data_IF_163664987574
#
_entry.id   IF_163664987574
#
_cell.length_a   1.000
_cell.length_b   1.000
_cell.length_c   1.000
_cell.angle_alpha   90.00
_cell.angle_beta   90.00
_cell.angle_gamma   90.00
#
_symmetry.space_group_name_H-M   'P 1'
#
loop_
_entity.id
_entity.type
_entity.pdbx_description
1 polymer ?
#
# COMPACT_ATOMS: atom_id res chain seq x y z
N UNK A 1 -10.18 11.38 32.30
CA UNK A 1 -8.98 11.62 33.12
C UNK A 1 -7.46 11.66 32.65
N UNK A 2 -7.03 11.01 31.61
CA UNK A 2 -6.26 11.65 30.33
C UNK A 2 -6.41 12.87 29.95
N UNK A 3 -6.97 12.93 29.78
CA UNK A 3 -7.53 14.69 28.48
C UNK A 3 -7.67 15.55 29.65
N UNK A 4 -8.27 15.28 30.96
CA UNK A 4 -7.99 16.34 31.53
C UNK A 4 -6.76 17.00 32.34
N UNK A 5 -5.77 15.94 32.71
CA UNK A 5 -4.62 15.92 33.11
C UNK A 5 -4.02 16.95 31.80
N UNK A 6 -3.97 16.68 31.17
CA UNK A 6 -3.33 17.56 29.95
C UNK A 6 -4.22 19.32 29.62
N UNK A 7 -5.25 19.38 29.98
CA UNK A 7 -5.97 20.77 29.86
C UNK A 7 -5.30 21.56 30.66
N UNK A 8 -5.11 20.61 32.37
CA UNK A 8 -4.64 20.98 33.77
C UNK A 8 -2.98 21.47 32.92
N UNK A 9 -2.59 21.08 32.39
CA UNK A 9 -0.76 21.53 32.37
C UNK A 9 -0.67 23.07 31.95
N UNK A 10 -1.62 23.73 30.98
CA UNK A 10 -1.78 24.68 30.50
C UNK A 10 -2.88 25.34 30.69
N UNK A 11 -4.02 25.88 31.02
CA UNK A 11 -5.68 25.96 31.07
C UNK A 11 -5.41 27.52 30.22
N UNK A 12 -5.00 28.21 29.81
CA UNK A 12 -5.09 28.97 29.21
C UNK A 12 -4.30 29.71 27.81
N UNK A 13 -3.20 28.69 27.69
CA UNK A 13 -2.02 28.26 26.44
C UNK A 13 -1.92 26.98 25.90
N UNK A 14 -3.30 26.56 25.29
CA UNK A 14 -2.97 25.40 24.47
C UNK A 14 -1.79 25.10 23.77
N UNK A 15 -1.02 26.27 22.84
CA UNK A 15 0.25 25.91 22.47
C UNK A 15 1.70 25.16 23.45
N UNK A 16 1.37 25.32 24.97
CA UNK A 16 2.03 24.87 25.72
C UNK A 16 1.42 23.88 26.47
N UNK A 17 0.93 22.79 26.14
CA UNK A 17 0.16 21.43 26.39
C UNK A 17 1.11 20.57 25.42
N UNK A 18 1.31 19.34 26.19
CA UNK A 18 1.93 18.71 25.73
C UNK A 18 0.93 17.40 24.56
N UNK A 19 -0.25 17.57 24.83
CA UNK A 19 -1.09 16.89 23.67
C UNK A 19 -2.45 18.08 22.91
N UNK A 20 -2.71 17.88 21.87
CA UNK A 20 -4.23 18.04 21.58
C UNK A 20 -5.08 17.91 20.61
N UNK A 21 -6.40 17.83 20.99
CA UNK A 21 -7.80 17.21 19.96
C UNK A 21 -8.45 17.92 20.06
N UNK A 22 -8.68 19.08 21.23
CA UNK A 22 -10.03 20.11 20.54
C UNK A 22 -9.57 20.89 19.39
N UNK A 23 -10.83 20.82 18.34
CA UNK A 23 -10.78 21.15 16.76
C UNK A 23 -10.22 23.33 17.04
N UNK A 24 -10.67 23.61 18.10
CA UNK A 24 -11.18 25.36 18.57
C UNK A 24 -9.42 25.91 19.21
N UNK A 25 -8.77 24.49 20.05
CA UNK A 25 -7.49 24.65 20.02
C UNK A 25 -6.28 24.57 19.21
N UNK A 26 -6.28 23.84 18.36
CA UNK A 26 -5.31 23.32 17.21
C UNK A 26 -5.38 24.24 16.22
N UNK A 27 -6.71 24.73 15.58
CA UNK A 27 -6.90 25.49 14.63
C UNK A 27 -6.22 26.92 15.24
N UNK A 28 -6.39 27.36 16.53
CA UNK A 28 -6.09 28.63 16.98
C UNK A 28 -4.46 28.19 17.34
N UNK A 29 -3.94 27.37 17.45
CA UNK A 29 -2.66 27.24 17.78
C UNK A 29 -1.77 27.07 16.64
N UNK A 30 -2.32 26.65 15.19
CA UNK A 30 -1.79 25.96 13.86
C UNK A 30 -1.75 27.72 13.32
N UNK A 31 -2.88 28.11 13.56
CA UNK A 31 -3.19 29.72 12.68
C UNK A 31 -2.38 30.28 13.46
N UNK A 32 -2.15 30.81 14.51
CA UNK A 32 -1.57 31.97 15.20
C UNK A 32 0.18 31.90 15.69
N UNK A 33 0.57 29.92 15.06
CA UNK A 33 1.70 29.92 14.95
C UNK A 33 2.57 29.77 16.73
N UNK A 34 1.30 29.34 17.48
CA UNK A 34 1.52 29.78 18.84
C UNK A 34 2.22 28.35 19.57
N UNK A 35 2.32 27.40 18.75
CA UNK A 35 2.69 25.82 18.91
C UNK A 35 4.30 25.95 19.71
N UNK A 36 4.49 25.02 20.50
CA UNK A 36 5.79 25.12 21.13
C UNK A 36 6.38 23.20 21.32
N UNK A 37 7.82 23.24 21.73
CA UNK A 37 8.43 21.86 21.67
C UNK A 37 7.58 21.25 22.74
N UNK A 38 7.00 21.83 23.77
CA UNK A 38 5.84 20.83 24.77
C UNK A 38 4.86 19.83 23.84
N UNK A 39 4.52 20.27 22.76
CA UNK A 39 3.32 19.49 21.96
C UNK A 39 4.44 18.27 21.05
N UNK A 40 3.68 17.06 22.22
CA UNK A 40 3.75 15.68 21.41
C UNK A 40 3.16 14.95 20.60
N UNK A 41 1.78 15.95 21.14
CA UNK A 41 0.82 15.01 20.02
C UNK A 41 -0.28 15.51 19.43
N UNK A 42 -1.07 15.29 18.38
CA UNK A 42 -1.74 16.39 17.45
C UNK A 42 -2.79 15.71 17.31
N UNK A 43 -3.71 15.39 17.36
CA UNK A 43 -5.20 14.52 16.98
C UNK A 43 -6.55 14.99 16.83
N UNK A 44 -6.58 15.40 15.39
CA UNK A 44 -7.58 16.16 14.53
C UNK A 44 -8.42 15.72 13.62
N UNK A 45 -9.76 14.92 14.47
CA UNK A 45 -10.73 13.99 13.39
C UNK A 45 -11.84 14.81 13.48
N UNK A 46 -12.07 15.20 12.46
CA UNK A 46 -13.74 15.94 12.48
C UNK A 46 -14.41 15.01 11.35
N UNK A 47 -15.43 15.29 11.91
CA UNK A 47 -16.81 14.44 11.13
C UNK A 47 -16.91 15.07 9.79
N UNK A 48 -16.87 15.69 9.47
CA UNK A 48 -17.12 16.51 8.20
C UNK A 48 -15.46 17.20 7.45
N UNK A 49 -15.67 17.23 6.07
CA UNK A 49 -14.47 18.29 5.75
C UNK A 49 -14.90 19.72 6.12
N UNK A 50 -13.48 20.45 6.66
CA UNK A 50 -13.61 21.78 7.42
C UNK A 50 -11.79 22.49 6.40
N UNK A 51 -12.11 23.46 6.17
CA UNK A 51 -11.24 24.45 5.55
C UNK A 51 -10.17 24.80 7.28
N UNK A 52 -9.47 25.24 6.30
CA UNK A 52 -8.72 25.68 7.83
C UNK A 52 -6.78 26.32 6.97
N UNK A 53 -7.25 27.73 7.86
CA UNK A 53 -6.38 28.37 7.23
C UNK A 53 -4.61 28.58 8.04
N UNK A 54 -4.03 27.64 8.38
CA UNK A 54 -2.72 27.45 9.35
C UNK A 54 -1.54 28.16 8.78
N UNK A 55 -0.97 28.56 9.67
CA UNK A 55 0.50 29.25 9.51
C UNK A 55 1.24 28.01 8.64
N UNK A 56 1.97 28.03 7.33
CA UNK A 56 2.84 27.46 7.09
C UNK A 56 3.81 26.82 7.55
N UNK A 57 4.33 27.48 8.75
CA UNK A 57 5.44 27.49 9.70
C UNK A 57 4.91 27.42 10.85
N UNK A 58 3.70 26.79 10.97
CA UNK A 58 3.17 26.41 12.10
C UNK A 58 3.80 25.17 12.89
N UNK A 59 4.34 24.46 12.48
CA UNK A 59 5.25 22.98 12.96
C UNK A 59 6.67 23.56 13.30
N UNK A 60 7.35 24.27 12.77
CA UNK A 60 8.46 24.90 13.24
C UNK A 60 8.86 24.43 14.36
N UNK A 61 8.37 24.74 15.50
CA UNK A 61 8.65 25.06 16.53
C UNK A 61 8.40 23.78 17.65
N UNK A 62 7.43 23.01 16.83
CA UNK A 62 7.06 21.62 17.39
C UNK A 62 8.34 20.37 17.29
N UNK A 63 9.42 20.68 17.36
CA UNK A 63 10.35 19.76 17.17
C UNK A 63 10.40 18.13 17.84
N UNK A 64 9.68 18.19 19.08
CA UNK A 64 9.12 17.04 19.82
C UNK A 64 7.68 16.29 19.81
N UNK A 65 6.99 16.55 18.38
CA UNK A 65 5.65 16.32 17.79
C UNK A 65 6.00 15.06 17.34
N UNK A 66 5.61 14.00 18.34
CA UNK A 66 5.88 12.76 17.50
C UNK A 66 4.37 11.80 16.97
N UNK A 67 3.40 12.31 17.20
CA UNK A 67 1.81 12.19 16.86
C UNK A 67 1.50 13.18 15.82
N UNK A 68 1.11 12.73 14.60
CA UNK A 68 -0.19 13.91 14.52
C UNK A 68 -1.00 13.27 13.22
N UNK A 69 -1.96 13.15 13.55
CA UNK A 69 -3.37 12.43 13.19
C UNK A 69 -3.84 13.95 12.55
N UNK A 70 -4.43 13.88 11.12
CA UNK A 70 -5.09 15.11 10.82
C UNK A 70 -6.33 14.26 9.34
N UNK A 71 -7.69 14.11 9.87
CA UNK A 71 -8.38 13.68 9.36
C UNK A 71 -9.57 15.01 8.81
N UNK A 72 -10.26 14.73 7.78
CA UNK A 72 -10.87 15.96 7.18
C UNK A 72 -11.14 17.58 7.33
N UNK A 73 -9.65 17.63 6.97
CA UNK A 73 -9.19 19.34 6.70
C UNK A 73 -8.26 19.54 5.43
N UNK A 74 -9.11 20.65 5.19
CA UNK A 74 -8.51 21.00 3.69
C UNK A 74 -8.02 22.25 4.19
N UNK A 75 -6.58 21.87 3.89
CA UNK A 75 -5.39 23.53 3.77
C UNK A 75 -5.30 24.31 2.87
N UNK A 76 -5.38 25.79 3.56
CA UNK A 76 -5.29 26.58 2.24
C UNK A 76 -3.89 26.96 1.62
N UNK A 77 -2.95 26.30 2.30
CA UNK A 77 -1.55 26.53 2.59
C UNK A 77 -0.78 25.08 2.41
N UNK A 78 0.25 25.13 1.99
CA UNK A 78 1.07 23.82 2.07
C UNK A 78 1.91 23.84 3.71
N UNK A 79 2.06 23.26 4.08
CA UNK A 79 3.06 23.12 5.75
C UNK A 79 4.32 23.21 4.90
N UNK A 80 5.09 24.38 4.89
CA UNK A 80 6.64 24.05 4.55
C UNK A 80 7.88 23.33 5.61
N UNK A 81 7.12 22.67 7.06
CA UNK A 81 8.10 22.21 7.93
C UNK A 81 6.97 21.05 8.34
N UNK A 82 7.74 19.78 8.73
CA UNK A 82 7.45 18.68 9.29
C UNK A 82 8.34 18.45 10.60
N UNK A 83 8.03 18.05 11.76
CA UNK A 83 8.79 18.15 12.87
C UNK A 83 9.32 16.32 12.79
N UNK A 84 10.90 16.33 13.12
CA UNK A 84 11.44 15.11 12.48
C UNK A 84 12.03 13.95 13.36
N UNK A 85 11.03 14.23 14.99
CA UNK A 85 10.66 13.55 15.76
C UNK A 85 9.34 12.71 15.72
N UNK A 86 9.17 13.28 14.31
CA UNK A 86 7.27 12.23 14.20
C UNK A 86 7.71 10.81 14.40
N UNK A 87 6.82 9.97 15.00
CA UNK A 87 7.36 8.72 15.27
C UNK A 87 5.28 7.86 14.03
N UNK A 88 4.69 8.49 14.00
CA UNK A 88 3.41 8.15 13.55
C UNK A 88 2.60 9.40 12.77
N UNK A 89 2.48 9.64 11.40
CA UNK A 89 1.87 10.56 10.52
C UNK A 89 0.76 9.86 10.15
N UNK A 90 -0.30 10.33 10.22
CA UNK A 90 -1.80 10.00 9.81
C UNK A 90 -2.20 11.28 9.43
N UNK A 91 -2.21 11.92 7.90
CA UNK A 91 -2.97 13.17 7.15
C UNK A 91 -3.87 12.46 6.04
N UNK A 92 -4.53 12.26 6.26
CA UNK A 92 -5.60 12.16 5.64
C UNK A 92 -6.17 13.55 4.53
N UNK A 93 -6.00 13.24 2.71
CA UNK A 93 -6.22 14.15 2.18
C UNK A 93 -4.95 15.51 1.78
N UNK A 94 -4.14 15.04 2.67
CA UNK A 94 -2.97 16.03 2.20
C UNK A 94 -2.77 16.75 1.05
N UNK A 95 -3.21 18.13 1.00
CA UNK A 95 -2.89 18.67 -0.11
C UNK A 95 -1.77 19.22 -1.13
N UNK A 96 -0.74 18.65 -0.48
CA UNK A 96 0.93 18.94 -0.96
C UNK A 96 1.38 17.77 -1.60
N UNK A 97 1.26 18.37 -3.02
CA UNK A 97 2.46 17.43 -3.82
C UNK A 97 3.80 16.20 -3.39
N UNK A 98 3.88 16.69 -2.23
CA UNK A 98 5.00 16.08 -1.50
C UNK A 98 5.46 16.25 -0.41
N UNK A 99 5.69 15.31 0.66
CA UNK A 99 6.06 15.90 1.85
C UNK A 99 7.50 16.86 1.79
N UNK A 100 7.78 17.76 2.42
CA UNK A 100 8.04 19.15 3.05
C UNK A 100 10.23 18.51 2.49
N UNK A 101 10.61 19.51 1.73
CA UNK A 101 11.97 18.55 1.49
C UNK A 101 13.26 18.05 2.79
N UNK A 102 12.58 19.67 3.77
CA UNK A 102 13.49 19.57 4.94
C UNK A 102 13.45 18.71 5.90
N UNK A 103 12.36 17.99 5.88
CA UNK A 103 11.38 16.58 6.58
C UNK A 103 12.72 15.15 6.68
N UNK A 104 12.89 14.78 7.67
CA UNK A 104 13.87 13.38 7.29
C UNK A 104 13.09 13.14 8.38
N UNK A 105 12.55 11.70 8.22
CA UNK A 105 11.60 10.81 8.60
C UNK A 105 12.50 9.54 9.38
N UNK A 106 13.27 10.06 9.97
CA UNK A 106 14.44 9.07 10.76
C UNK A 106 13.60 8.23 11.88
N UNK A 107 12.62 9.18 12.34
CA UNK A 107 12.24 7.87 13.99
C UNK A 107 10.95 7.61 13.13
N UNK A 108 10.45 7.64 12.05
CA UNK A 108 8.90 7.34 11.05
C UNK A 108 8.99 5.79 11.54
N UNK A 109 7.67 5.68 12.32
CA UNK A 109 7.10 4.18 12.12
C UNK A 109 6.35 3.82 10.82
N UNK A 110 5.02 4.53 11.20
CA UNK A 110 3.98 4.82 10.19
C UNK A 110 3.81 6.04 9.66
N UNK A 111 3.49 5.64 8.10
CA UNK A 111 2.57 6.74 7.17
C UNK A 111 1.94 6.58 6.40
N UNK A 112 0.32 7.40 7.20
CA UNK A 112 -0.49 7.15 6.48
C UNK A 112 -1.14 8.67 5.44
N UNK A 113 -1.14 8.49 4.61
CA UNK A 113 -1.17 9.84 3.70
C UNK A 113 -3.04 9.11 2.25
N UNK A 114 -3.77 9.06 3.37
CA UNK A 114 -4.34 8.20 2.44
C UNK A 114 -5.29 9.38 1.96
N UNK A 115 -6.25 9.43 0.56
CA UNK A 115 -6.61 10.24 -0.25
C UNK A 115 -6.03 11.04 -0.39
N UNK A 116 -4.34 11.29 -0.47
CA UNK A 116 -3.65 12.77 -0.76
C UNK A 116 -3.65 13.08 -2.03
N UNK A 117 -3.14 14.58 -2.18
CA UNK A 117 -2.73 14.88 -3.50
C UNK A 117 -1.02 14.63 -3.98
N UNK A 118 -0.69 13.84 -3.07
CA UNK A 118 0.86 13.63 -3.01
C UNK A 118 1.30 12.68 -4.83
N UNK A 119 1.90 13.41 -5.42
CA UNK A 119 2.44 13.29 -6.94
C UNK A 119 3.83 12.20 -6.10
N UNK A 120 4.67 12.19 -5.62
CA UNK A 120 5.57 11.43 -4.90
C UNK A 120 6.00 11.57 -3.11
N UNK A 121 6.03 10.94 -2.48
CA UNK A 121 6.67 10.98 -1.67
C UNK A 121 7.62 11.98 -0.90
N UNK A 122 8.56 12.00 -1.46
CA UNK A 122 9.59 13.05 -1.44
C UNK A 122 10.78 13.54 -2.03
N UNK A 123 11.84 14.43 -2.75
CA UNK A 123 12.74 14.45 -3.82
C UNK A 123 13.95 13.91 -2.96
N UNK A 124 14.52 13.00 -3.90
CA UNK A 124 15.94 12.76 -3.27
C UNK A 124 15.76 11.40 -2.55
N UNK A 125 16.60 10.79 -2.04
CA UNK A 125 16.60 9.58 -0.81
C UNK A 125 16.71 10.08 0.51
N UNK A 126 15.96 9.25 0.70
CA UNK A 126 15.75 9.88 2.76
C UNK A 126 15.93 7.86 2.91
N UNK A 127 16.73 8.16 4.33
CA UNK A 127 16.82 7.34 5.04
C UNK A 127 15.33 6.87 5.87
N UNK A 128 15.41 6.03 6.58
CA UNK A 128 13.92 6.08 6.87
C UNK A 128 14.14 4.65 7.81
N UNK A 129 14.93 4.46 8.89
CA UNK A 129 15.63 2.68 9.38
C UNK A 129 14.23 2.37 10.37
N UNK A 130 13.23 3.14 11.08
CA UNK A 130 12.13 2.87 11.66
C UNK A 130 10.94 2.56 11.19
N UNK A 131 10.93 3.03 9.77
CA UNK A 131 9.53 2.96 9.34
C UNK A 131 9.23 1.17 8.55
N UNK A 132 8.11 0.95 8.64
CA UNK A 132 7.67 -0.49 9.21
C UNK A 132 5.96 -0.17 7.92
N UNK A 133 5.57 0.61 8.24
CA UNK A 133 4.05 0.70 7.44
C UNK A 133 4.00 2.08 5.86
N UNK A 134 4.05 1.89 5.17
CA UNK A 134 3.22 3.31 4.19
C UNK A 134 2.41 2.85 4.02
N UNK A 135 0.98 3.37 3.65
CA UNK A 135 -0.54 3.75 2.88
C UNK A 135 -0.72 4.79 2.62
N UNK A 136 -0.73 4.87 1.07
CA UNK A 136 -1.29 6.18 0.09
C UNK A 136 -2.20 5.61 -0.36
N UNK A 137 -3.28 4.78 0.30
CA UNK A 137 -4.68 4.19 -0.45
C UNK A 137 -5.12 5.60 -1.17
N UNK A 138 -5.50 5.39 -2.36
CA UNK A 138 -6.36 6.58 -3.25
C UNK A 138 -5.67 7.94 -3.59
N UNK A 139 -4.64 7.41 -2.97
CA UNK A 139 -3.80 9.17 -3.70
C UNK A 139 -3.68 8.88 -5.30
N UNK A 140 -4.46 9.92 -5.63
CA UNK A 140 -5.02 9.69 -7.12
C UNK A 140 -3.68 10.31 -8.04
N UNK A 141 -2.72 11.50 -7.71
CA UNK A 141 -1.85 11.95 -8.34
C UNK A 141 -0.52 11.28 -7.98
N UNK A 142 -0.40 10.25 -7.57
CA UNK A 142 0.73 9.23 -6.80
C UNK A 142 1.04 8.71 -8.40
N UNK A 143 1.92 8.93 -8.41
CA UNK A 143 2.60 7.72 -10.15
C UNK A 143 3.72 6.69 -9.90
N UNK A 144 4.52 7.07 -8.55
CA UNK A 144 5.90 6.31 -8.94
C UNK A 144 6.28 5.96 -7.27
N UNK A 145 6.49 4.53 -7.19
CA UNK A 145 6.89 4.98 -5.68
C UNK A 145 9.06 5.41 -5.87
N UNK A 146 9.63 5.85 -4.54
CA UNK A 146 10.11 5.71 -4.44
C UNK A 146 11.78 5.02 -4.27
N UNK A 147 12.57 4.97 -3.76
CA UNK A 147 13.55 3.85 -3.91
C UNK A 147 13.63 3.34 -2.45
N UNK A 148 13.71 2.32 -2.13
CA UNK A 148 12.88 1.57 -0.52
C UNK A 148 14.32 1.16 -0.24
N UNK A 149 16.14 0.71 -0.77
CA UNK A 149 17.14 0.27 -0.07
C UNK A 149 17.35 0.83 1.33
N UNK A 150 16.67 2.41 1.30
CA UNK A 150 17.08 2.90 3.30
C UNK A 150 15.82 2.57 3.49
N UNK A 151 14.93 1.69 3.39
CA UNK A 151 13.86 1.94 4.27
C UNK A 151 13.96 0.10 4.54
N UNK A 152 14.97 -0.30 5.56
CA UNK A 152 15.14 -1.66 5.39
C UNK A 152 14.52 -2.84 6.15
N UNK A 153 13.08 -2.10 6.75
CA UNK A 153 11.86 -2.58 7.84
C UNK A 153 10.95 -2.61 7.52
N UNK A 154 10.51 -1.83 6.19
CA UNK A 154 9.12 -1.69 5.50
C UNK A 154 8.31 -3.16 5.89
N UNK A 155 7.22 -3.28 6.20
CA UNK A 155 6.77 -4.64 6.43
C UNK A 155 5.65 -4.64 5.58
N UNK A 156 4.57 -3.45 5.39
CA UNK A 156 3.47 -3.03 4.66
C UNK A 156 4.00 -2.24 3.81
N UNK A 157 3.36 -2.04 2.63
CA UNK A 157 3.02 -0.87 1.49
C UNK A 157 2.10 -1.65 0.66
N UNK A 158 0.82 -0.14 1.04
CA UNK A 158 -0.91 -0.41 0.80
C UNK A 158 -1.01 1.02 -0.22
N UNK A 159 -0.87 0.86 -1.66
CA UNK A 159 -1.34 1.64 -2.89
C UNK A 159 -2.51 1.49 -3.11
N UNK A 160 -3.33 0.41 -2.58
CA UNK A 160 -4.65 0.60 -3.16
C UNK A 160 -5.26 1.73 -3.56
N UNK A 161 -5.53 1.30 -5.16
CA UNK A 161 -6.42 2.78 -5.36
C UNK A 161 -5.79 4.12 -6.19
N UNK A 162 -4.51 3.79 -6.51
CA UNK A 162 -3.33 4.91 -6.64
C UNK A 162 -3.59 4.71 -8.66
N UNK A 163 -4.42 5.25 -9.20
CA UNK A 163 -4.84 5.12 -10.32
C UNK A 163 -3.79 5.67 -11.02
N UNK A 164 -3.27 6.36 -11.35
CA UNK A 164 -2.24 7.20 -11.26
C UNK A 164 -0.23 6.30 -11.28
N UNK A 165 -0.58 5.36 -10.63
CA UNK A 165 0.50 4.88 -10.62
C UNK A 165 1.28 3.67 -11.69
N UNK A 166 2.31 4.25 -12.30
CA UNK A 166 2.53 3.34 -13.25
C UNK A 166 3.47 2.36 -13.12
N UNK A 167 4.51 2.60 -12.38
CA UNK A 167 5.62 1.80 -11.96
C UNK A 167 5.96 1.47 -10.38
N UNK A 168 6.68 0.63 -9.77
CA UNK A 168 6.80 0.59 -8.83
C UNK A 168 8.43 0.03 -8.59
N UNK A 169 9.43 0.62 -7.80
CA UNK A 169 10.47 0.46 -8.15
C UNK A 169 11.16 -0.35 -7.82
N UNK A 170 12.33 -1.15 -8.59
CA UNK A 170 12.63 -2.38 -8.46
C UNK A 170 13.30 -2.89 -7.23
N UNK A 171 13.48 -1.93 -6.02
CA UNK A 171 14.18 -2.14 -4.79
C UNK A 171 12.92 -2.98 -3.93
N UNK A 172 11.26 -2.49 -4.71
CA UNK A 172 10.12 -3.69 -3.48
C UNK A 172 9.97 -4.87 -4.12
N UNK A 173 11.29 -5.22 -5.11
CA UNK A 173 11.27 -6.88 -6.08
C UNK A 173 11.91 -7.27 -4.56
N UNK A 174 12.73 -6.87 -4.00
CA UNK A 174 13.68 -7.24 -3.51
C UNK A 174 13.95 -7.37 -1.36
N UNK A 175 13.01 -6.91 -1.58
CA UNK A 175 12.79 -6.19 0.01
C UNK A 175 12.10 -7.40 1.11
N UNK A 176 12.84 -7.11 2.29
CA UNK A 176 13.49 -8.74 2.64
C UNK A 176 12.61 -8.95 4.00
N UNK A 177 11.45 -7.47 4.50
CA UNK A 177 10.66 -8.02 5.44
C UNK A 177 9.52 -7.26 5.32
N UNK A 178 9.11 -7.05 3.39
CA UNK A 178 7.81 -6.74 2.97
C UNK A 178 6.61 -7.95 3.64
N UNK A 179 5.77 -7.71 4.21
CA UNK A 179 4.97 -9.04 4.62
C UNK A 179 3.75 -9.12 3.55
N UNK A 180 3.17 -7.60 3.29
CA UNK A 180 2.21 -7.42 2.30
C UNK A 180 2.56 -6.25 1.31
N UNK A 181 2.25 -6.44 0.35
CA UNK A 181 2.25 -5.79 -1.21
C UNK A 181 0.69 -5.34 -1.68
N UNK A 182 -0.26 -3.97 -1.20
CA UNK A 182 -1.09 -4.04 -1.81
C UNK A 182 -1.26 -2.86 -2.93
N UNK A 183 -1.10 -3.41 -3.95
CA UNK A 183 -1.75 -2.39 -4.98
C UNK A 183 -2.91 -2.69 -5.92
N UNK A 184 -3.99 -3.20 -5.22
CA UNK A 184 -5.35 -3.38 -6.21
C UNK A 184 -5.55 -2.02 -6.51
N UNK A 185 -6.37 -2.03 -7.74
CA UNK A 185 -7.07 -1.07 -8.56
C UNK A 185 -5.66 -0.02 -8.76
N UNK A 186 -5.06 0.07 -8.75
CA UNK A 186 -3.93 0.91 -9.62
C UNK A 186 -3.90 0.47 -11.03
N UNK A 187 -4.86 1.08 -12.09
CA UNK A 187 -5.61 0.55 -13.20
C UNK A 187 -4.50 1.37 -14.36
N UNK A 188 -3.23 2.08 -14.05
CA UNK A 188 -2.17 2.61 -15.21
C UNK A 188 -0.92 1.63 -14.31
N UNK A 189 -1.11 0.71 -13.37
CA UNK A 189 0.05 -0.30 -13.55
C UNK A 189 0.36 -1.05 -14.72
N UNK A 190 1.87 -0.94 -15.07
CA UNK A 190 2.14 -1.62 -16.39
C UNK A 190 3.43 -2.31 -16.34
N UNK A 191 4.39 -1.55 -15.36
CA UNK A 191 5.80 -2.26 -14.85
C UNK A 191 5.61 -2.68 -13.67
N UNK A 192 6.40 -4.34 -13.36
CA UNK A 192 6.39 -4.54 -11.89
C UNK A 192 8.11 -4.69 -12.50
N UNK A 193 9.04 -5.21 -11.14
CA UNK A 193 10.31 -5.50 -11.26
C UNK A 193 10.35 -6.94 -11.68
N UNK A 194 10.89 -7.33 -12.35
CA UNK A 194 11.26 -8.55 -13.26
C UNK A 194 10.99 -9.73 -13.27
N UNK A 195 11.42 -9.81 -11.41
CA UNK A 195 11.68 -11.04 -10.53
C UNK A 195 11.52 -10.15 -9.25
N UNK A 196 10.08 -11.29 -8.14
CA UNK A 196 10.24 -10.97 -7.33
C UNK A 196 11.02 -12.19 -6.21
N UNK A 197 12.08 -11.23 -5.24
CA UNK A 197 13.13 -11.90 -4.30
C UNK A 197 12.79 -11.58 -2.72
N UNK A 198 11.29 -12.28 -2.64
CA UNK A 198 10.55 -11.05 -0.83
C UNK A 198 10.54 -12.87 -0.07
N UNK A 199 11.84 -12.52 0.81
CA UNK A 199 11.80 -13.87 1.66
C UNK A 199 10.55 -14.28 2.90
N UNK A 200 9.84 -12.90 3.19
CA UNK A 200 8.95 -12.31 4.12
C UNK A 200 7.39 -12.27 3.66
N UNK A 201 7.47 -12.06 1.93
CA UNK A 201 6.21 -11.79 1.51
C UNK A 201 5.09 -12.84 1.95
N UNK A 202 3.90 -12.56 1.97
CA UNK A 202 2.97 -13.47 2.67
C UNK A 202 1.21 -13.07 1.50
N UNK A 203 1.10 -11.74 1.71
CA UNK A 203 -0.03 -11.37 1.05
C UNK A 203 0.68 -9.88 -0.49
N UNK A 204 0.35 -10.67 -1.49
CA UNK A 204 0.10 -9.86 -2.43
C UNK A 204 -1.00 -9.67 -3.40
N UNK A 205 -1.22 -8.42 -3.40
CA UNK A 205 -2.17 -8.01 -4.14
C UNK A 205 -2.52 -7.06 -5.15
N UNK A 206 -3.01 -7.84 -6.09
CA UNK A 206 -2.71 -7.08 -7.90
C UNK A 206 -4.17 -6.62 -8.77
N UNK A 207 -4.82 -7.35 -7.66
CA UNK A 207 -6.92 -7.36 -8.21
C UNK A 207 -6.70 -5.90 -8.84
N UNK A 208 -7.63 -6.25 -10.05
CA UNK A 208 -8.13 -4.95 -11.00
C UNK A 208 -6.98 -3.93 -11.44
N UNK A 209 -5.93 -3.86 -11.15
CA UNK A 209 -4.78 -3.84 -12.20
C UNK A 209 -5.25 -4.20 -13.68
N UNK A 210 -5.75 -3.25 -14.22
CA UNK A 210 -6.33 -3.60 -15.51
C UNK A 210 -5.53 -3.12 -16.79
N UNK A 211 -4.43 -2.82 -16.27
CA UNK A 211 -3.64 -2.49 -17.59
C UNK A 211 -2.17 -3.32 -17.25
N UNK A 212 -2.24 -4.13 -16.16
CA UNK A 212 -1.35 -5.27 -15.78
C UNK A 212 -1.21 -6.65 -17.21
N UNK A 213 -0.34 -6.03 -17.97
CA UNK A 213 -0.41 -7.55 -18.87
C UNK A 213 0.66 -8.84 -18.10
N UNK A 214 1.53 -8.57 -17.67
CA UNK A 214 2.49 -9.61 -17.22
C UNK A 214 2.47 -9.35 -16.01
N UNK A 215 2.86 -11.03 -15.69
CA UNK A 215 3.28 -11.13 -13.89
C UNK A 215 4.73 -10.97 -13.39
N UNK A 216 5.38 -10.33 -12.67
CA UNK A 216 6.27 -11.01 -11.98
C UNK A 216 6.99 -12.67 -12.70
N UNK A 217 8.03 -12.93 -12.46
CA UNK A 217 8.67 -14.04 -11.88
C UNK A 217 8.90 -13.86 -10.54
N UNK A 218 9.04 -15.31 -9.85
CA UNK A 218 8.95 -15.49 -8.33
C UNK A 218 10.26 -16.08 -8.53
N UNK A 219 10.90 -15.88 -7.31
CA UNK A 219 12.20 -16.07 -6.84
C UNK A 219 12.12 -17.71 -5.78
N UNK A 220 12.65 -18.74 -5.77
CA UNK A 220 12.84 -19.94 -5.47
C UNK A 220 12.49 -19.35 -3.30
N UNK A 221 13.28 -18.50 -3.04
CA UNK A 221 12.62 -17.56 -1.86
C UNK A 221 11.25 -17.31 -1.11
N UNK A 222 10.33 -17.34 -2.39
CA UNK A 222 9.28 -16.72 -1.81
C UNK A 222 8.21 -17.88 -1.51
N UNK A 223 8.61 -18.87 -0.52
CA UNK A 223 7.97 -19.71 -0.21
C UNK A 223 7.15 -19.08 0.77
N UNK A 224 6.75 -18.11 1.48
CA UNK A 224 6.01 -17.56 2.82
C UNK A 224 4.67 -17.23 1.68
N UNK A 225 4.61 -16.97 0.54
CA UNK A 225 3.38 -16.42 -0.02
C UNK A 225 2.06 -17.05 0.07
N UNK A 226 1.11 -16.81 0.47
CA UNK A 226 -0.16 -17.70 1.17
C UNK A 226 -1.51 -16.55 0.47
N UNK A 227 -1.52 -15.58 -0.11
CA UNK A 227 -2.45 -15.15 -0.80
C UNK A 227 -1.72 -14.26 -2.23
N UNK A 228 -2.25 -14.34 -3.22
CA UNK A 228 -2.41 -14.14 -4.81
C UNK A 228 -3.24 -13.78 -5.02
N UNK A 229 -3.55 -12.26 -5.24
CA UNK A 229 -4.82 -11.98 -6.09
C UNK A 229 -4.63 -10.91 -7.22
N UNK A 230 -4.82 -11.44 -8.37
CA UNK A 230 -4.85 -11.36 -9.94
C UNK A 230 -5.98 -10.99 -10.52
N UNK A 231 -7.44 -11.09 -9.66
CA UNK A 231 -8.32 -10.65 -10.43
C UNK A 231 -8.61 -9.65 -11.15
N UNK A 232 -9.17 -9.89 -12.55
CA UNK A 232 -9.74 -7.90 -13.08
C UNK A 232 -8.36 -7.84 -13.91
N UNK A 233 -7.00 -8.73 -13.56
CA UNK A 233 -6.39 -8.05 -14.59
C UNK A 233 -6.04 -8.36 -16.16
N UNK A 234 -5.22 -7.88 -16.80
CA UNK A 234 -5.16 -8.22 -18.27
C UNK A 234 -4.06 -9.16 -18.48
N UNK A 235 -3.65 -10.28 -17.53
CA UNK A 235 -2.58 -10.92 -17.48
C UNK A 235 -3.26 -12.01 -18.65
N UNK A 236 -1.83 -12.45 -19.29
CA UNK A 236 -2.07 -12.91 -20.48
C UNK A 236 -2.09 -14.93 -20.11
N UNK A 237 -0.96 -15.09 -18.93
CA UNK A 237 -0.06 -16.36 -18.38
C UNK A 237 -0.01 -15.95 -17.14
N UNK A 238 0.24 -16.84 -16.64
CA UNK A 238 0.96 -17.19 -15.31
C UNK A 238 2.31 -17.55 -15.58
N UNK A 239 3.47 -17.11 -14.63
CA UNK A 239 4.73 -17.69 -14.89
C UNK A 239 4.91 -19.35 -14.51
N UNK A 240 5.96 -19.98 -15.08
CA UNK A 240 6.06 -21.09 -14.92
C UNK A 240 6.55 -20.78 -12.96
N UNK A 241 7.70 -20.24 -12.38
CA UNK A 241 8.10 -19.97 -11.45
C UNK A 241 7.02 -19.52 -10.01
N UNK A 242 5.18 -19.28 -10.34
CA UNK A 242 4.57 -19.70 -9.80
C UNK A 242 4.68 -21.07 -8.73
N UNK A 243 5.63 -21.56 -8.89
CA UNK A 243 5.71 -23.48 -8.11
C UNK A 243 6.87 -22.86 -6.95
N UNK A 244 7.41 -22.05 -6.93
CA UNK A 244 8.35 -21.39 -5.88
C UNK A 244 7.60 -20.72 -5.13
N UNK A 245 6.14 -20.12 -5.30
CA UNK A 245 5.31 -20.12 -3.82
C UNK A 245 4.86 -21.51 -3.70
N UNK A 246 5.42 -22.22 -2.84
CA UNK A 246 4.95 -23.54 -2.37
C UNK A 246 4.31 -23.28 -1.03
N UNK A 247 4.28 -22.22 -0.66
CA UNK A 247 3.17 -22.30 0.55
C UNK A 247 1.64 -21.29 0.41
N UNK A 248 1.79 -21.07 -1.17
CA UNK A 248 0.59 -20.23 -1.82
C UNK A 248 -0.88 -21.40 -1.36
N UNK A 249 -1.69 -20.80 -0.79
CA UNK A 249 -2.82 -21.58 -0.24
C UNK A 249 -4.16 -20.81 -1.42
N UNK A 250 -3.76 -19.62 -1.48
CA UNK A 250 -5.28 -19.11 -2.13
C UNK A 250 -4.85 -17.98 -3.19
N UNK A 251 -5.45 -18.54 -4.33
CA UNK A 251 -5.13 -18.26 -5.82
C UNK A 251 -6.28 -17.29 -6.05
N UNK A 252 -6.87 -16.13 -6.06
CA UNK A 252 -7.86 -15.52 -7.64
C UNK A 252 -7.18 -14.70 -8.80
N UNK A 253 -7.76 -15.60 -9.72
CA UNK A 253 -7.19 -15.29 -11.16
C UNK A 253 -8.80 -14.61 -11.65
N UNK A 254 -9.61 -14.52 -10.62
CA UNK A 254 -10.90 -14.07 -11.70
C UNK A 254 -11.31 -12.64 -12.71
N UNK A 255 -12.32 -12.95 -13.75
CA UNK A 255 -12.31 -12.18 -14.51
C UNK A 255 -10.77 -11.38 -15.05
N UNK A 256 -10.18 -12.45 -15.17
CA UNK A 256 -8.70 -12.64 -16.34
C UNK A 256 -9.02 -12.70 -17.29
N UNK A 257 -9.94 -11.91 -18.15
CA UNK A 257 -10.19 -12.46 -19.36
C UNK A 257 -9.21 -12.72 -20.48
N UNK A 258 -8.02 -12.06 -20.38
CA UNK A 258 -6.69 -12.47 -21.31
C UNK A 258 -6.20 -13.76 -20.74
N UNK A 259 -6.41 -14.35 -20.09
CA UNK A 259 -5.41 -15.78 -19.16
C UNK A 259 -5.86 -16.87 -20.11
N UNK A 260 -4.99 -17.04 -20.82
CA UNK A 260 -4.77 -18.53 -21.96
C UNK A 260 -4.27 -19.69 -21.57
N UNK A 261 -3.30 -19.76 -20.59
CA UNK A 261 -3.05 -21.36 -20.22
C UNK A 261 -2.47 -20.81 -18.68
N UNK A 262 -2.63 -22.45 -18.22
CA UNK A 262 -1.98 -22.11 -16.52
C UNK A 262 -0.27 -23.22 -16.96
N UNK A 263 0.52 -22.89 -15.81
CA UNK A 263 1.21 -24.03 -16.00
C UNK A 263 1.37 -25.26 -15.90
N UNK A 264 2.27 -26.25 -16.29
CA UNK A 264 2.02 -27.59 -16.17
C UNK A 264 1.96 -28.26 -14.61
N UNK A 265 3.04 -27.58 -14.25
CA UNK A 265 2.74 -27.33 -12.76
C UNK A 265 2.04 -27.23 -11.68
N UNK A 266 0.84 -26.25 -12.51
CA UNK A 266 -0.20 -25.67 -11.41
C UNK A 266 -0.98 -26.76 -10.61
N UNK A 267 -1.32 -27.91 -11.08
CA UNK A 267 -2.12 -28.84 -10.18
C UNK A 267 -1.43 -29.55 -9.49
N UNK A 268 -0.18 -29.27 -8.91
CA UNK A 268 0.77 -30.18 -8.38
C UNK A 268 1.10 -29.54 -7.22
N UNK A 269 0.79 -27.75 -7.17
CA UNK A 269 1.01 -27.22 -5.87
C UNK A 269 0.15 -27.72 -4.51
N UNK A 270 0.99 -28.27 -3.95
CA UNK A 270 0.21 -29.11 -2.55
C UNK A 270 -0.45 -28.41 -1.57
N UNK A 271 -0.13 -26.88 -1.31
CA UNK A 271 -0.67 -25.83 -0.59
C UNK A 271 -1.76 -25.12 -1.11
N UNK A 272 -2.03 -25.33 -1.87
CA UNK A 272 -3.21 -24.89 -2.83
C UNK A 272 -4.57 -24.82 -2.60
N UNK A 273 -5.33 -24.77 -1.68
CA UNK A 273 -6.87 -24.48 -1.22
C UNK A 273 -7.89 -23.97 -2.11
N UNK A 274 -7.48 -22.47 -2.26
CA UNK A 274 -8.63 -21.91 -2.69
C UNK A 274 -8.30 -21.16 -4.31
N UNK A 275 -8.73 -21.39 -4.88
CA UNK A 275 -8.81 -20.63 -6.50
C UNK A 275 -9.54 -20.54 -7.06
N UNK A 276 -10.09 -19.25 -7.28
CA UNK A 276 -10.79 -18.93 -8.81
C UNK A 276 -10.44 -18.41 -9.80
N UNK A 277 -11.01 -19.49 -10.64
CA UNK A 277 -11.15 -18.70 -12.07
C UNK A 277 -12.25 -18.46 -12.85
N UNK A 278 -13.33 -18.22 -12.41
CA UNK A 278 -14.32 -17.61 -12.91
C UNK A 278 -14.07 -16.52 -13.50
N UNK A 279 -15.18 -16.04 -14.65
CA UNK A 279 -14.90 -15.18 -15.98
C UNK A 279 -13.52 -15.15 -16.56
N UNK A 280 -12.42 -16.26 -16.41
CA UNK A 280 -11.34 -16.36 -17.15
C UNK A 280 -11.69 -16.87 -18.66
N UNK A 281 -12.21 -16.11 -19.87
CA UNK A 281 -12.98 -16.60 -21.40
C UNK A 281 -12.30 -17.38 -22.22
N UNK A 282 -10.88 -16.99 -22.17
CA UNK A 282 -10.25 -17.29 -22.67
C UNK A 282 -9.77 -18.63 -22.71
N UNK A 283 -9.22 -18.73 -21.47
CA UNK A 283 -8.73 -20.32 -20.66
C UNK A 283 -9.44 -21.11 -20.85
N UNK A 284 -11.31 -20.66 -20.66
CA UNK A 284 -12.41 -21.70 -20.40
C UNK A 284 -12.79 -22.60 -22.25
N UNK A 285 -12.49 -21.29 -23.25
CA UNK A 285 -12.37 -21.99 -24.44
C UNK A 285 -11.09 -22.56 -24.86
N UNK A 286 -10.48 -22.36 -24.07
CA UNK A 286 -9.02 -23.18 -25.03
C UNK A 286 -9.37 -24.56 -24.13
N UNK A 287 -10.03 -24.90 -23.15
CA UNK A 287 -10.47 -26.29 -21.98
C UNK A 287 -11.70 -26.43 -22.74
N UNK A 288 -12.65 -25.63 -23.09
CA UNK A 288 -13.42 -26.64 -23.97
C UNK A 288 -13.32 -26.86 -24.85
N UNK A 289 -12.05 -26.15 -25.83
CA UNK A 289 -12.14 -27.24 -27.63
C UNK A 289 -11.22 -28.70 -27.07
N UNK A 290 -10.80 -28.82 -25.73
CA UNK A 290 -10.02 -30.21 -24.99
C UNK A 290 -11.11 -31.23 -24.77
N UNK A 291 -12.07 -31.96 -25.80
CA UNK A 291 -12.89 -33.29 -25.31
C UNK A 291 -12.47 -34.29 -24.18
N UNK A 292 -12.55 -33.34 -23.05
CA UNK A 292 -12.90 -34.57 -22.21
C UNK A 292 -13.49 -33.41 -20.73
N UNK A 293 -13.31 -32.13 -20.34
CA UNK A 293 -13.72 -31.12 -19.35
C UNK A 293 -14.98 -31.40 -18.82
N UNK A 294 -15.39 -32.32 -18.40
CA UNK A 294 -16.93 -32.44 -17.34
C UNK A 294 -16.17 -31.73 -16.08
N UNK A 295 -16.52 -30.83 -15.33
CA UNK A 295 -16.67 -30.02 -14.31
C UNK A 295 -14.96 -29.93 -13.60
N UNK A 296 -15.14 -28.81 -14.23
CA UNK A 296 -14.33 -27.73 -12.90
C UNK A 296 -15.17 -26.84 -12.19
N UNK A 297 -15.48 -27.27 -11.26
CA UNK A 297 -16.58 -26.71 -10.20
C UNK A 297 -16.02 -25.33 -10.18
N UNK A 298 -16.70 -24.65 -11.20
CA UNK A 298 -16.08 -22.34 -11.04
C UNK A 298 -16.56 -21.94 -9.69
N UNK A 299 -17.33 -22.62 -9.05
CA UNK A 299 -17.58 -22.02 -7.73
C UNK A 299 -16.79 -22.79 -5.95
N UNK A 300 -15.01 -22.92 -5.90
CA UNK A 300 -14.29 -22.06 -4.94
C UNK A 300 -13.95 -23.65 -4.19
N UNK A 301 -14.47 -24.59 -4.31
CA UNK A 301 -13.72 -26.17 -3.69
C UNK A 301 -13.35 -26.87 -4.53
N UNK A 302 -12.07 -27.06 -4.46
CA UNK A 302 -11.35 -28.08 -5.88
C UNK A 302 -11.61 -29.43 -4.95
N UNK A 303 -12.68 -30.18 -5.56
CA UNK A 303 -12.20 -31.48 -5.80
C UNK A 303 -10.91 -31.86 -6.34
N UNK A 304 -9.91 -32.54 -6.17
CA UNK A 304 -9.08 -32.36 -7.03
C UNK A 304 -9.07 -33.47 -8.16
N UNK A 305 -9.36 -33.11 -8.72
CA UNK A 305 -9.82 -34.27 -10.13
C UNK A 305 -8.61 -33.51 -11.35
N UNK A 306 -7.78 -33.68 -11.65
CA UNK A 306 -7.22 -33.02 -13.10
C UNK A 306 -7.74 -33.66 -14.18
N UNK A 307 -8.31 -32.52 -15.00
CA UNK A 307 -8.54 -32.93 -16.27
C UNK A 307 -7.56 -33.38 -16.90
N UNK A 308 -7.89 -34.33 -18.05
CA UNK A 308 -6.85 -34.82 -18.56
C UNK A 308 -6.82 -34.05 -20.09
N UNK A 309 -7.03 -32.96 -20.11
CA UNK A 309 -6.93 -32.29 -21.73
C UNK A 309 -6.54 -30.83 -21.45
N UNK A 310 -5.85 -30.70 -20.28
CA UNK A 310 -5.42 -29.44 -19.98
C UNK A 310 -3.99 -29.20 -21.23
N UNK A 311 -4.13 -28.20 -21.86
CA UNK A 311 -3.34 -27.27 -22.92
C UNK A 311 -2.32 -26.27 -22.28
N UNK A 312 -1.20 -27.31 -21.30
CA UNK A 312 -0.11 -26.49 -20.53
C UNK A 312 0.74 -26.30 -21.82
N UNK A 313 1.20 -24.94 -21.46
CA UNK A 313 2.69 -24.58 -22.10
C UNK A 313 3.77 -25.29 -21.29
N UNK A 314 4.40 -25.70 -22.80
CA UNK A 314 5.75 -26.58 -22.53
C UNK A 314 6.80 -25.60 -22.76
N UNK A 315 8.28 -25.54 -22.27
CA UNK A 315 9.16 -24.48 -22.35
C UNK A 315 9.13 -23.61 -23.76
#
# INVERSE_FOLDING_TARGET
MGRDIVRKECPRDPGKRSRLWLYKDIDSVLTKNTGTETIQGIVLKLPEPKEAHWDPESFSKMHHLKFLIIENVHLMYDPKHLPNDLRFLDWSGYTSKSLPASFQPNELIELHMCYSNIERLWKGTKSCEMLKFINLKSSLKFFGTPDFTKIPILEKLVLEDCINLREIHPSVGVHKKLTLLNLKGCKNLRNLPRKFEMESLEILILSKCSNLKRTPEFGENMERVRKLYLDGTAITKLPISIENLTGLSSLNVRDCKNLMSLPSTFFNMKSLKDLNLSGCLKLQENLGNAESVKELDVNGQIDKKVPQGTLFYTS
#
